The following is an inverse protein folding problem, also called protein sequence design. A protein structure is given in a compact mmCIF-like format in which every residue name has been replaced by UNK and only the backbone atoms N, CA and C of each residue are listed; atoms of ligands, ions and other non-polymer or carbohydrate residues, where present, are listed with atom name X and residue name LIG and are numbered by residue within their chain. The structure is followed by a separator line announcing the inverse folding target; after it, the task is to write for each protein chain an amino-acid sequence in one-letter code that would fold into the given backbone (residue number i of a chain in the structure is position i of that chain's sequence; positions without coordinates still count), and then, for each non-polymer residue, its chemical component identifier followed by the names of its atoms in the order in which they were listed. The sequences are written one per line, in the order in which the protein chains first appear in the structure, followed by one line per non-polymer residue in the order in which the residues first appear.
data_IF_298158651864
#
_entry.id   IF_298158651864
#
_cell.length_a   1.000
_cell.length_b   1.000
_cell.length_c   1.000
_cell.angle_alpha   90.00
_cell.angle_beta   90.00
_cell.angle_gamma   90.00
#
_symmetry.space_group_name_H-M   'P 1'
#
loop_
_entity.id
_entity.type
_entity.pdbx_description
1 polymer ?
#
# COMPACT_ATOMS: atom_id res chain seq x y z
N UNK A 1 4.63 20.59 -6.40
CA UNK A 1 5.56 19.65 -6.45
C UNK A 1 4.57 18.27 -6.14
N UNK A 2 4.52 17.27 -6.59
CA UNK A 2 3.82 16.16 -5.79
C UNK A 2 4.59 15.17 -5.51
N UNK A 3 4.67 14.17 -4.51
CA UNK A 3 5.74 12.92 -4.00
C UNK A 3 5.02 11.88 -5.10
N UNK A 4 5.56 10.96 -6.18
CA UNK A 4 4.84 9.54 -5.92
C UNK A 4 5.78 8.44 -5.30
N UNK A 5 5.30 7.88 -4.76
CA UNK A 5 5.52 6.55 -3.67
C UNK A 5 4.83 4.99 -4.53
N UNK A 6 5.69 4.33 -4.40
CA UNK A 6 5.79 2.78 -4.69
C UNK A 6 5.58 2.35 -3.14
N UNK A 7 4.32 1.85 -2.68
CA UNK A 7 4.82 0.99 -1.02
C UNK A 7 4.30 -0.25 -1.49
N UNK A 8 5.07 -1.16 -1.40
CA UNK A 8 4.99 -2.81 -1.39
C UNK A 8 4.48 -3.10 0.43
N UNK A 9 3.61 -3.84 0.79
CA UNK A 9 2.88 -4.16 2.18
C UNK A 9 1.82 -5.56 1.91
N UNK A 10 2.89 -6.30 3.39
CA UNK A 10 1.64 -7.14 3.78
C UNK A 10 0.67 -7.56 4.63
N UNK A 11 -0.48 -7.56 3.47
CA UNK A 11 -1.32 -7.61 4.30
C UNK A 11 -1.77 -8.75 5.15
N UNK A 12 -2.05 -9.03 6.44
CA UNK A 12 -2.29 -9.49 7.48
C UNK A 12 -3.72 -9.88 7.80
N UNK A 13 -4.78 -11.06 7.72
CA UNK A 13 -6.09 -11.11 7.94
C UNK A 13 -6.05 -12.43 8.97
N UNK A 14 -6.66 -11.87 10.08
CA UNK A 14 -6.85 -12.77 11.18
C UNK A 14 -8.10 -13.40 12.03
N UNK A 15 -9.27 -12.90 11.70
CA UNK A 15 -10.68 -12.85 11.96
C UNK A 15 -11.92 -13.17 10.78
N UNK A 16 -11.71 -14.35 10.83
CA UNK A 16 -13.18 -14.62 9.86
C UNK A 16 -14.33 -14.68 10.94
N UNK A 17 -15.47 -14.61 10.34
CA UNK A 17 -16.59 -13.94 11.22
C UNK A 17 -16.94 -15.45 12.44
N UNK A 18 -16.78 -16.40 12.23
CA UNK A 18 -16.71 -17.38 13.21
C UNK A 18 -15.88 -17.56 14.47
N UNK A 19 -14.58 -16.30 14.40
CA UNK A 19 -13.89 -16.44 15.54
C UNK A 19 -12.60 -17.22 15.07
N UNK A 20 -12.55 -17.60 14.20
CA UNK A 20 -11.03 -18.43 13.58
C UNK A 20 -10.48 -17.63 13.14
N UNK A 21 -9.21 -18.35 12.93
CA UNK A 21 -7.86 -17.15 12.95
C UNK A 21 -7.75 -17.78 11.24
N UNK A 22 -7.98 -17.28 10.45
CA UNK A 22 -7.75 -17.29 9.01
C UNK A 22 -5.88 -17.00 9.51
N UNK A 23 -4.78 -17.79 8.77
CA UNK A 23 -3.59 -17.16 8.54
C UNK A 23 -3.27 -17.17 7.15
N UNK A 24 -4.21 -15.78 6.34
CA UNK A 24 -4.28 -15.63 5.42
C UNK A 24 -3.26 -14.23 5.34
N UNK A 25 -2.12 -14.21 4.36
CA UNK A 25 -0.68 -13.28 4.45
C UNK A 25 -0.86 -13.57 2.92
N UNK A 26 -0.93 -11.99 2.18
CA UNK A 26 -0.21 -11.95 0.73
C UNK A 26 -0.05 -10.44 0.90
N UNK A 27 1.54 -9.96 -0.04
CA UNK A 27 1.83 -9.02 -0.46
C UNK A 27 1.23 -8.31 -1.85
N UNK A 28 1.13 -6.67 -1.65
CA UNK A 28 0.49 -5.93 -2.63
C UNK A 28 1.65 -5.07 -2.67
N UNK A 29 1.35 -4.41 -4.19
CA UNK A 29 2.13 -3.32 -4.14
C UNK A 29 1.17 -1.93 -4.42
N UNK A 30 1.00 -0.98 -4.27
CA UNK A 30 0.26 0.57 -4.56
C UNK A 30 1.00 1.74 -4.83
N UNK A 31 0.78 2.38 -5.79
CA UNK A 31 1.26 3.79 -6.10
C UNK A 31 0.76 4.72 -4.96
N UNK A 32 1.00 5.34 -4.43
CA UNK A 32 0.30 6.49 -3.87
C UNK A 32 1.06 7.84 -4.12
N UNK A 33 -0.25 8.98 -4.65
CA UNK A 33 0.41 9.98 -5.06
C UNK A 33 0.17 10.82 -3.97
N UNK A 34 1.46 11.82 -2.95
CA UNK A 34 1.05 12.48 -2.15
C UNK A 34 1.70 13.96 -2.90
N UNK A 35 0.85 15.27 -2.14
CA UNK A 35 1.48 16.40 -2.43
C UNK A 35 2.27 16.63 -0.83
N UNK A 36 2.43 15.79 -0.16
CA UNK A 36 3.78 16.00 0.86
C UNK A 36 4.76 15.26 0.56
N UNK A 37 5.76 15.13 1.48
CA UNK A 37 6.89 14.00 1.83
C UNK A 37 6.37 13.20 2.60
N UNK A 38 5.51 13.55 3.55
CA UNK A 38 5.25 12.99 4.84
C UNK A 38 4.68 11.58 4.42
N UNK A 39 5.67 10.94 4.85
CA UNK A 39 5.40 9.39 5.06
C UNK A 39 3.89 8.41 6.11
N UNK A 40 4.16 9.64 7.30
CA UNK A 40 2.65 9.18 8.03
C UNK A 40 1.49 9.44 7.09
N UNK A 41 1.24 10.35 6.55
CA UNK A 41 0.19 10.63 4.87
C UNK A 41 0.25 9.18 4.37
N UNK A 42 0.92 8.35 4.00
CA UNK A 42 0.90 7.42 3.38
C UNK A 42 0.35 6.16 3.93
N UNK A 43 1.29 6.27 5.43
CA UNK A 43 0.54 4.87 6.42
C UNK A 43 -1.23 5.08 6.83
N UNK A 44 -1.49 6.34 6.57
CA UNK A 44 -2.73 6.72 7.32
C UNK A 44 -3.43 6.00 5.75
N UNK A 45 -3.27 7.02 4.42
CA UNK A 45 -4.16 6.28 3.57
C UNK A 45 -4.26 4.82 3.44
N UNK A 46 -3.39 4.23 3.24
CA UNK A 46 -2.51 2.36 3.82
C UNK A 46 -3.87 1.74 4.41
N UNK A 47 -3.92 2.31 5.96
CA UNK A 47 -4.83 1.83 6.86
C UNK A 47 -6.33 2.46 6.44
N UNK A 48 -6.78 3.55 5.89
CA UNK A 48 -7.90 3.82 5.71
C UNK A 48 -8.22 2.75 4.42
N UNK A 49 -7.72 2.55 3.69
CA UNK A 49 -7.88 1.72 2.25
C UNK A 49 -8.12 0.35 2.99
N UNK A 50 -7.89 -0.56 3.99
CA UNK A 50 -8.33 -1.58 4.66
C UNK A 50 -9.25 -1.93 5.78
N UNK A 51 -9.37 -0.15 6.24
CA UNK A 51 -10.13 -0.21 7.44
C UNK A 51 -11.61 -1.13 8.19
N UNK A 52 -12.25 -1.63 6.62
CA UNK A 52 -13.45 -1.81 6.65
C UNK A 52 -13.31 -3.87 6.10
N UNK A 53 -12.23 -4.21 5.84
CA UNK A 53 -11.84 -5.26 5.44
C UNK A 53 -11.44 -5.64 6.75
N UNK A 54 -11.62 -7.05 7.26
CA UNK A 54 -11.22 -7.93 8.90
C UNK A 54 -9.72 -7.98 9.16
N UNK A 55 -8.73 -6.70 8.80
CA UNK A 55 -7.43 -7.21 8.94
C UNK A 55 -6.89 -6.83 9.92
N UNK A 56 -5.91 -7.75 10.22
CA UNK A 56 -5.19 -7.91 11.82
C UNK A 56 -3.82 -7.61 11.06
N UNK A 57 -3.81 -6.22 10.91
CA UNK A 57 -2.20 -5.83 10.21
C UNK A 57 -1.55 -5.37 9.66
N UNK A 58 -1.29 -4.56 8.72
CA UNK A 58 -0.15 -4.06 7.71
C UNK A 58 0.80 -4.07 8.24
N UNK A 59 2.13 -4.77 7.11
CA UNK A 59 3.14 -4.74 7.67
C UNK A 59 3.59 -4.19 6.13
N UNK A 60 4.60 -3.19 6.06
CA UNK A 60 5.28 -2.38 5.59
C UNK A 60 6.42 -3.04 4.54
N UNK A 61 7.17 -3.34 3.93
CA UNK A 61 7.92 -4.15 3.47
C UNK A 61 8.78 -3.30 2.27
N UNK A 62 8.23 -2.21 1.85
CA UNK A 62 9.46 -0.94 0.87
C UNK A 62 8.35 -0.18 0.48
N UNK A 63 8.90 1.04 0.31
CA UNK A 63 8.91 2.04 0.04
C UNK A 63 9.52 2.72 -0.84
N UNK A 64 9.30 2.86 -2.46
CA UNK A 64 10.34 3.67 -3.34
C UNK A 64 9.27 4.94 -3.78
N UNK A 65 9.95 6.11 -3.80
CA UNK A 65 10.19 7.21 -4.12
C UNK A 65 10.38 7.18 -5.98
N UNK A 66 9.38 7.68 -6.46
CA UNK A 66 9.42 7.62 -7.91
C UNK A 66 9.69 9.10 -8.91
N UNK A 67 10.32 9.44 -9.30
CA UNK A 67 10.20 10.75 -9.81
C UNK A 67 9.28 10.14 -11.42
N UNK A 68 8.74 11.61 -11.22
CA UNK A 68 7.57 11.54 -12.71
C UNK A 68 8.15 11.12 -14.19
N UNK A 69 9.15 11.38 -14.36
CA UNK A 69 10.03 10.72 -15.43
C UNK A 69 9.71 9.18 -15.34
N UNK A 70 9.76 8.59 -14.22
CA UNK A 70 9.88 6.86 -14.00
C UNK A 70 8.54 6.11 -14.18
N UNK A 71 7.42 7.13 -14.32
CA UNK A 71 6.25 6.82 -13.84
C UNK A 71 6.03 6.75 -15.52
N UNK A 72 5.70 7.90 -16.27
CA UNK A 72 5.67 8.12 -17.42
C UNK A 72 6.51 6.48 -18.71
N UNK A 73 7.58 6.40 -18.61
CA UNK A 73 8.20 5.37 -18.82
C UNK A 73 7.34 4.30 -18.71
N UNK A 74 7.57 3.91 -17.47
CA UNK A 74 6.72 2.56 -16.81
C UNK A 74 5.21 2.58 -18.03
N UNK A 75 4.37 3.58 -17.66
CA UNK A 75 3.19 3.70 -18.33
C UNK A 75 2.96 3.43 -19.99
N UNK A 76 4.21 4.09 -20.70
CA UNK A 76 4.88 3.59 -22.06
C UNK A 76 4.96 1.92 -22.18
N UNK A 77 5.76 1.52 -21.34
CA UNK A 77 6.33 -0.03 -21.49
C UNK A 77 4.81 -0.92 -21.28
N UNK A 78 4.04 -0.47 -20.46
CA UNK A 78 2.64 -1.55 -20.66
C UNK A 78 1.31 -1.07 -21.12
N UNK A 79 1.12 -0.02 -22.31
CA UNK A 79 0.73 0.19 -23.13
C UNK A 79 0.87 -0.61 -24.83
#
# INVERSE_FOLDING_TARGET
MSYTYKVTYRVKTTMIANGEFSHQQFDEQRTIISVTDDLGEIFTDLYHLHRDDSMIGLEVLAIEMWEESTIAELQLLLA
#
